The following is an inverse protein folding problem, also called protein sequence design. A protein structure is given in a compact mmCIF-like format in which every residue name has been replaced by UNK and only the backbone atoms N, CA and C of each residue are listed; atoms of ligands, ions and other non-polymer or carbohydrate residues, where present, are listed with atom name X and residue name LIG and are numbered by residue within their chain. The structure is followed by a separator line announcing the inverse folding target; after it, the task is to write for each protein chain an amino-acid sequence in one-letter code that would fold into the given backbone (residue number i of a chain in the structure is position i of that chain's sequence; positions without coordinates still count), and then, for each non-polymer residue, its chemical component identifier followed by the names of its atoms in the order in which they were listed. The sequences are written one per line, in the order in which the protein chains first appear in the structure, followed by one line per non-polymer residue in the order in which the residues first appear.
data_IF_798200426897
#
_entry.id   IF_798200426897
#
_cell.length_a   1.000
_cell.length_b   1.000
_cell.length_c   1.000
_cell.angle_alpha   90.00
_cell.angle_beta   90.00
_cell.angle_gamma   90.00
#
_symmetry.space_group_name_H-M   'P 1'
#
loop_
_entity.id
_entity.type
_entity.pdbx_description
1 polymer ?
#
# COMPACT_ATOMS: atom_id res chain seq x y z
N UNK A 1 19.64 -4.13 -4.97
CA UNK A 1 18.03 -5.08 -5.31
C UNK A 1 17.71 -4.94 -6.27
N UNK A 2 17.26 -6.12 -6.35
CA UNK A 2 15.98 -6.54 -7.47
C UNK A 2 14.99 -5.97 -7.45
N UNK A 3 14.45 -5.12 -7.79
CA UNK A 3 12.84 -4.82 -7.77
C UNK A 3 12.34 -5.85 -7.87
N UNK A 4 10.99 -6.15 -7.34
CA UNK A 4 9.56 -6.70 -7.62
C UNK A 4 9.01 -5.71 -8.87
N UNK A 5 9.55 -6.05 -10.10
CA UNK A 5 8.39 -5.82 -10.98
C UNK A 5 7.28 -6.84 -10.60
N UNK A 6 6.54 -6.10 -10.30
CA UNK A 6 5.07 -6.76 -10.08
C UNK A 6 4.29 -6.85 -11.56
N UNK A 7 4.10 -8.22 -11.71
CA UNK A 7 3.43 -9.02 -12.88
C UNK A 7 2.09 -7.95 -13.64
N UNK A 8 2.46 -7.51 -14.76
CA UNK A 8 1.31 -6.81 -15.61
C UNK A 8 -0.32 -7.60 -15.48
N UNK A 9 -1.10 -6.64 -15.61
CA UNK A 9 -2.55 -7.33 -15.35
C UNK A 9 -2.80 -8.73 -15.85
N UNK A 10 -2.16 -8.53 -17.71
CA UNK A 10 -2.19 -9.33 -18.31
C UNK A 10 -1.64 -10.74 -17.99
N UNK A 11 -0.37 -10.98 -17.03
CA UNK A 11 0.04 -11.72 -17.15
C UNK A 11 -0.34 -12.51 -15.56
N UNK A 12 -0.87 -11.60 -14.83
CA UNK A 12 -1.39 -12.37 -13.79
C UNK A 12 -3.18 -12.78 -14.25
N UNK A 13 -3.61 -12.29 -15.24
CA UNK A 13 -5.13 -13.06 -15.98
C UNK A 13 -4.45 -14.30 -16.29
N UNK A 14 -3.40 -14.73 -16.96
CA UNK A 14 -2.59 -15.30 -17.42
C UNK A 14 -2.71 -16.52 -16.55
N UNK A 15 -2.03 -16.39 -15.33
CA UNK A 15 -1.81 -17.02 -14.30
C UNK A 15 -3.17 -17.70 -13.67
N UNK A 16 -4.00 -16.50 -13.30
CA UNK A 16 -5.44 -17.02 -12.62
C UNK A 16 -6.26 -17.95 -13.62
N UNK A 17 -5.85 -17.49 -14.82
CA UNK A 17 -7.05 -18.32 -15.82
C UNK A 17 -6.57 -19.94 -15.77
N UNK A 18 -4.77 -20.34 -16.12
CA UNK A 18 -4.76 -21.26 -16.05
C UNK A 18 -4.73 -22.18 -15.23
N UNK A 19 -4.66 -21.59 -13.82
CA UNK A 19 -5.01 -22.24 -12.20
C UNK A 19 -6.48 -22.75 -12.14
N UNK A 20 -7.27 -21.61 -12.39
CA UNK A 20 -9.12 -21.79 -12.59
C UNK A 20 -9.60 -23.09 -13.92
N UNK A 21 -8.64 -23.29 -14.41
CA UNK A 21 -8.88 -24.61 -15.77
C UNK A 21 -8.23 -25.74 -14.82
N UNK A 22 -7.68 -25.52 -13.61
CA UNK A 22 -7.54 -27.22 -13.02
C UNK A 22 -5.71 -27.41 -12.88
N UNK A 23 -4.84 -26.35 -13.83
CA UNK A 23 -3.43 -27.09 -13.87
C UNK A 23 -2.75 -26.60 -12.91
N UNK A 24 -1.76 -27.33 -12.69
CA UNK A 24 -0.88 -27.51 -11.40
C UNK A 24 0.06 -26.13 -11.61
N UNK A 25 0.91 -25.74 -10.79
CA UNK A 25 1.99 -24.70 -10.71
C UNK A 25 3.05 -25.18 -11.36
N UNK A 26 3.01 -25.78 -11.34
CA UNK A 26 4.84 -26.60 -12.25
C UNK A 26 4.51 -26.57 -13.19
N UNK A 27 3.56 -26.88 -13.67
CA UNK A 27 2.82 -26.39 -15.61
C UNK A 27 3.15 -25.04 -16.21
N UNK A 28 2.14 -24.01 -15.01
CA UNK A 28 1.54 -22.80 -15.20
C UNK A 28 3.24 -22.21 -15.07
N UNK A 29 4.22 -22.45 -14.31
CA UNK A 29 6.03 -22.26 -14.27
C UNK A 29 6.32 -22.63 -15.57
N UNK A 30 6.51 -23.67 -16.21
CA UNK A 30 7.33 -24.17 -17.20
C UNK A 30 6.74 -23.53 -18.28
N UNK A 31 5.30 -23.56 -18.16
CA UNK A 31 4.73 -22.90 -19.75
C UNK A 31 4.73 -21.79 -19.65
N UNK A 32 4.79 -20.81 -19.08
CA UNK A 32 4.75 -19.28 -19.28
C UNK A 32 6.21 -18.44 -18.61
N UNK A 33 7.41 -19.57 -18.17
CA UNK A 33 8.44 -18.92 -17.31
C UNK A 33 8.25 -18.36 -16.37
N UNK A 34 7.48 -18.12 -15.85
CA UNK A 34 7.25 -17.90 -14.03
C UNK A 34 7.61 -18.64 -12.95
N UNK A 35 8.43 -18.10 -11.68
CA UNK A 35 8.86 -19.18 -11.14
C UNK A 35 7.58 -19.46 -10.15
N UNK A 36 7.64 -20.57 -9.88
CA UNK A 36 6.59 -20.88 -9.45
C UNK A 36 5.96 -20.44 -7.78
N UNK A 37 7.05 -19.33 -7.32
CA UNK A 37 6.67 -18.60 -5.81
C UNK A 37 5.95 -17.35 -6.84
N UNK A 38 5.94 -16.54 -7.55
CA UNK A 38 5.15 -15.59 -8.37
C UNK A 38 4.25 -15.93 -8.80
N UNK A 39 3.79 -17.61 -9.29
CA UNK A 39 2.48 -17.89 -9.11
C UNK A 39 1.83 -18.18 -8.53
N UNK A 40 1.95 -18.91 -7.28
CA UNK A 40 1.78 -19.03 -5.84
C UNK A 40 1.07 -18.03 -5.12
N UNK A 41 1.51 -16.68 -5.58
CA UNK A 41 1.83 -15.55 -4.93
C UNK A 41 0.46 -14.86 -5.58
N UNK A 42 0.53 -14.84 -7.13
CA UNK A 42 -0.93 -14.20 -7.69
C UNK A 42 -1.89 -14.37 -7.86
N UNK A 43 -1.68 -16.17 -7.47
CA UNK A 43 -3.26 -17.19 -7.35
C UNK A 43 -3.36 -16.94 -6.33
N UNK A 44 -3.23 -16.54 -4.93
CA UNK A 44 -3.46 -16.27 -3.30
C UNK A 44 -4.26 -15.01 -3.33
N UNK A 45 -3.30 -14.15 -4.11
CA UNK A 45 -3.91 -12.56 -4.02
C UNK A 45 -4.81 -12.50 -4.92
N UNK A 46 -5.15 -13.05 -5.97
CA UNK A 46 -6.60 -13.49 -6.86
C UNK A 46 -7.52 -13.85 -5.53
N UNK A 47 -7.34 -15.46 -4.99
CA UNK A 47 -8.65 -15.76 -4.49
C UNK A 47 -8.82 -14.84 -3.04
N UNK A 48 -7.82 -14.12 -2.76
CA UNK A 48 -8.62 -12.88 -1.46
C UNK A 48 -9.05 -11.86 -2.15
N UNK A 49 -8.84 -11.58 -2.90
CA UNK A 49 -9.47 -10.28 -3.21
C UNK A 49 -10.49 -9.92 -4.92
N UNK A 50 -10.53 -11.45 -5.40
CA UNK A 50 -11.26 -11.88 -6.31
C UNK A 50 -10.85 -11.01 -8.04
N UNK A 51 -9.72 -10.24 -8.09
CA UNK A 51 -8.89 -9.24 -8.57
C UNK A 51 -7.46 -10.10 -9.42
N UNK A 52 -7.57 -9.63 -10.45
CA UNK A 52 -6.42 -10.25 -11.36
C UNK A 52 -5.26 -8.89 -11.20
N UNK A 53 -6.09 -7.62 -11.00
CA UNK A 53 -5.18 -6.36 -10.67
C UNK A 53 -4.53 -5.92 -9.51
N UNK A 54 -3.32 -5.98 -9.17
CA UNK A 54 -2.70 -4.99 -8.03
C UNK A 54 -2.37 -3.84 -8.09
N UNK A 55 -3.97 -2.91 -7.65
CA UNK A 55 -3.59 -1.45 -8.03
C UNK A 55 -2.92 -0.85 -6.25
N UNK A 56 -2.67 -1.79 -5.80
CA UNK A 56 -1.97 -1.90 -4.28
C UNK A 56 -1.06 -0.11 -4.06
N UNK A 57 0.15 -0.60 -5.14
CA UNK A 57 0.99 0.41 -5.43
C UNK A 57 0.31 1.97 -5.95
N UNK A 58 -0.91 2.12 -5.83
CA UNK A 58 -1.52 3.60 -6.14
C UNK A 58 -2.95 3.74 -5.58
N UNK A 59 -2.61 2.69 -4.01
CA UNK A 59 -3.14 2.89 -3.12
C UNK A 59 -1.76 3.95 -1.86
N UNK A 60 -2.28 5.24 -2.10
CA UNK A 60 -1.08 5.96 -1.34
C UNK A 60 -1.99 6.11 -0.07
N UNK A 61 -1.58 6.06 1.06
CA UNK A 61 -1.87 6.29 2.55
C UNK A 61 -2.72 7.68 2.38
N UNK A 62 -4.15 8.12 2.34
CA UNK A 62 -4.79 9.27 2.68
C UNK A 62 -3.73 9.95 3.98
N UNK A 63 -3.61 11.28 3.28
CA UNK A 63 -2.74 12.11 4.59
C UNK A 63 -4.20 12.86 5.20
N UNK A 64 -4.44 12.60 6.62
CA UNK A 64 -5.14 13.38 7.52
C UNK A 64 -4.94 14.84 7.49
N UNK A 65 -4.27 15.24 7.32
CA UNK A 65 -3.41 16.71 7.61
C UNK A 65 -3.38 17.32 5.98
N UNK A 66 -3.69 18.83 5.93
CA UNK A 66 -2.98 19.09 4.69
C UNK A 66 -1.41 19.38 4.83
N UNK A 67 -1.03 19.72 3.60
CA UNK A 67 0.66 20.06 3.55
C UNK A 67 0.65 21.34 4.45
N UNK A 68 0.38 21.86 4.71
CA UNK A 68 0.42 23.34 5.39
C UNK A 68 0.35 22.62 7.27
N UNK A 69 -0.56 21.79 7.27
CA UNK A 69 -0.56 21.51 8.80
C UNK A 69 0.31 20.76 9.30
N UNK A 70 0.81 19.51 8.25
CA UNK A 70 1.97 18.67 8.39
C UNK A 70 3.31 19.92 8.36
N UNK A 71 3.51 20.84 7.79
CA UNK A 71 4.76 21.90 8.32
C UNK A 71 4.34 22.25 9.27
N UNK A 72 3.43 22.98 9.99
CA UNK A 72 2.86 23.00 11.07
C UNK A 72 3.29 22.24 12.21
N UNK A 73 2.99 21.17 12.21
CA UNK A 73 3.29 19.85 13.51
C UNK A 73 4.41 20.00 13.38
N UNK A 74 5.56 20.02 12.32
CA UNK A 74 6.79 19.55 12.17
C UNK A 74 7.37 21.19 12.83
N UNK A 75 7.16 22.09 12.70
CA UNK A 75 7.90 23.55 13.34
C UNK A 75 7.65 22.97 15.01
N UNK A 76 6.15 22.90 15.18
CA UNK A 76 6.03 22.97 16.32
C UNK A 76 7.12 21.48 17.06
N UNK A 77 7.44 20.37 16.78
CA UNK A 77 7.90 19.64 17.42
C UNK A 77 9.60 19.64 17.49
N UNK A 78 9.77 20.83 16.12
CA UNK A 78 11.37 21.08 15.98
C UNK A 78 11.64 22.55 17.44
N UNK A 79 10.43 23.57 17.32
CA UNK A 79 10.52 23.84 18.99
C UNK A 79 10.99 23.36 19.93
N UNK A 80 9.63 22.30 20.67
CA UNK A 80 10.13 21.65 21.55
C UNK A 80 9.87 20.22 21.62
N UNK A 81 10.58 19.48 21.54
CA UNK A 81 11.38 18.10 21.06
C UNK A 81 10.59 16.94 22.57
N UNK A 82 9.87 17.59 23.75
CA UNK A 82 10.13 17.12 25.00
C UNK A 82 8.16 17.59 25.00
N UNK A 83 7.85 18.17 24.39
CA UNK A 83 6.34 18.59 24.57
C UNK A 83 6.03 17.14 24.81
N UNK A 84 4.84 16.63 25.31
CA UNK A 84 3.86 15.85 25.82
C UNK A 84 2.66 16.14 24.43
N UNK A 85 2.54 15.17 23.92
CA UNK A 85 0.70 15.61 23.15
C UNK A 85 -0.56 15.92 23.26
N UNK A 86 -0.81 16.29 24.61
CA UNK A 86 -1.64 17.51 24.82
C UNK A 86 -1.62 18.66 24.80
N UNK A 87 0.03 19.43 24.74
CA UNK A 87 0.40 20.31 24.66
C UNK A 87 0.57 20.88 23.54
N UNK A 88 1.06 19.85 22.17
CA UNK A 88 1.33 19.92 21.04
C UNK A 88 -0.42 20.21 20.44
N UNK A 89 -1.54 19.19 20.80
CA UNK A 89 -2.45 19.14 20.56
C UNK A 89 -3.30 21.01 20.67
N UNK A 90 -2.94 21.37 22.17
CA UNK A 90 -3.35 22.89 22.20
C UNK A 90 -2.76 23.70 21.20
N UNK A 91 -1.03 23.76 21.42
CA UNK A 91 -0.46 24.83 20.36
C UNK A 91 -0.54 24.36 19.19
N UNK A 92 -1.25 23.33 18.43
CA UNK A 92 -1.48 23.27 17.19
C UNK A 92 -2.75 23.75 16.50
N UNK A 93 -3.39 23.90 17.82
CA UNK A 93 -5.25 24.48 17.44
C UNK A 93 -5.39 25.85 17.61
N UNK A 94 -4.32 26.69 18.58
CA UNK A 94 -3.79 28.14 18.52
C UNK A 94 -4.41 28.89 17.36
N UNK A 95 -5.47 29.61 17.36
CA UNK A 95 -5.88 30.20 15.83
C UNK A 95 -6.40 29.32 14.86
N UNK A 96 -7.28 28.20 14.92
CA UNK A 96 -7.22 27.37 13.78
C UNK A 96 -8.88 27.15 14.13
N UNK A 97 -9.88 27.43 12.89
CA UNK A 97 -11.32 27.53 13.03
C UNK A 97 -11.74 26.24 13.00
N UNK A 98 -10.71 24.96 12.73
CA UNK A 98 -11.33 23.55 12.95
C UNK A 98 -10.34 23.20 13.93
N UNK A 99 -10.83 22.75 15.31
CA UNK A 99 -9.82 21.86 16.13
C UNK A 99 -9.69 20.65 15.83
N UNK A 100 -8.50 19.84 15.60
CA UNK A 100 -7.80 18.39 15.81
C UNK A 100 -7.80 18.05 17.06
N UNK A 101 -8.54 16.81 17.46
CA UNK A 101 -8.64 16.33 18.59
C UNK A 101 -7.99 15.33 18.61
N UNK A 102 -6.86 14.63 19.55
CA UNK A 102 -6.18 13.48 19.84
C UNK A 102 -7.08 12.29 20.82
#
# INVERSE_FOLDING_TARGET
MAGYQDLGGFERGVIVGARHMGHSISEVAMKFGFSRTTISRAYREYRVSGKTSNFRHRCCRKKTLKELDHRRQTRILKRDRRAILPQIAANFNVGVSTSVSV
#
